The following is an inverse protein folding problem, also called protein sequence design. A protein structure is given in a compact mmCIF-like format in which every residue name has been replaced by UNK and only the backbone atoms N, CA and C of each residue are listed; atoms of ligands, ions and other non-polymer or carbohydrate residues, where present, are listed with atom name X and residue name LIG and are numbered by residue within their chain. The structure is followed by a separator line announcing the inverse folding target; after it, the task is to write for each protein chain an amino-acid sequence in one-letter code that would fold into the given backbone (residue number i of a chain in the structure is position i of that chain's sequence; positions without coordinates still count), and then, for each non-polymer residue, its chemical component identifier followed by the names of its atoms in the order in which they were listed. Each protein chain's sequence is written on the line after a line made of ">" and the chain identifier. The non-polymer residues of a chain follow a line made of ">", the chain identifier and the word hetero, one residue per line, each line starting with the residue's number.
data_IF_135881230607
#
_entry.id   IF_135881230607
#
_cell.length_a   1.000
_cell.length_b   1.000
_cell.length_c   1.000
_cell.angle_alpha   90.00
_cell.angle_beta   90.00
_cell.angle_gamma   90.00
#
_symmetry.space_group_name_H-M   'P 1'
#
loop_
_entity.id
_entity.type
_entity.pdbx_description
1 polymer ?
#
# COMPACT_ATOMS: atom_id res chain seq x y z
N UNK A 1 9.48 -16.51 1.49
CA UNK A 1 7.95 -16.11 2.67
C UNK A 1 7.58 -14.97 1.38
N UNK A 2 5.98 -14.94 0.94
CA UNK A 2 5.38 -14.31 0.19
C UNK A 2 4.96 -13.07 1.46
N UNK A 3 5.82 -11.88 0.45
CA UNK A 3 5.19 -10.63 1.51
C UNK A 3 4.21 -10.06 0.99
N UNK A 4 2.84 -10.73 1.68
CA UNK A 4 2.12 -9.65 0.98
C UNK A 4 1.37 -8.33 1.41
N UNK A 5 1.91 -7.63 0.58
CA UNK A 5 1.53 -5.91 0.60
C UNK A 5 0.69 -5.44 0.61
N UNK A 6 -0.80 -6.56 0.44
CA UNK A 6 -2.00 -6.15 1.24
C UNK A 6 -2.06 -5.48 2.73
N UNK A 7 -3.17 -4.44 2.61
CA UNK A 7 -3.79 -4.39 4.31
C UNK A 7 -4.53 -5.15 4.53
N UNK A 8 -4.69 -6.21 5.74
CA UNK A 8 -5.84 -6.98 6.71
C UNK A 8 -6.63 -5.64 6.62
N UNK A 9 -7.90 -6.50 6.96
CA UNK A 9 -8.85 -6.14 7.60
C UNK A 9 -8.42 -4.39 8.86
N UNK A 10 -8.01 -5.47 9.56
CA UNK A 10 -7.64 -4.87 11.19
C UNK A 10 -6.96 -3.28 10.47
N UNK A 11 -5.96 -3.74 9.66
CA UNK A 11 -4.89 -2.28 8.89
C UNK A 11 -6.15 -1.61 8.22
N UNK A 12 -6.89 -1.74 7.65
CA UNK A 12 -8.15 -0.60 6.95
C UNK A 12 -8.37 -0.05 7.71
N UNK A 13 -9.03 -1.02 8.94
CA UNK A 13 -9.82 -0.34 10.03
C UNK A 13 -9.15 0.49 10.76
N UNK A 14 -7.83 0.47 11.49
CA UNK A 14 -7.18 1.45 11.91
C UNK A 14 -6.72 2.69 11.08
N UNK A 15 -6.67 2.72 9.43
CA UNK A 15 -6.29 3.46 9.04
C UNK A 15 -7.61 4.18 8.62
N UNK A 16 -8.57 4.05 8.62
CA UNK A 16 -10.07 4.60 8.20
C UNK A 16 -10.62 5.40 9.08
N UNK A 17 -10.36 4.94 10.62
CA UNK A 17 -10.13 6.04 12.13
C UNK A 17 -9.47 7.19 11.87
N UNK A 18 -8.20 7.03 11.53
CA UNK A 18 -6.99 7.91 11.48
C UNK A 18 -7.37 8.90 10.65
N UNK A 19 -7.71 8.35 9.03
CA UNK A 19 -8.53 9.26 8.21
C UNK A 19 -10.09 10.19 8.39
N UNK A 20 -10.36 9.68 9.04
CA UNK A 20 -11.38 10.54 10.50
C UNK A 20 -11.22 11.57 11.38
N UNK A 21 -9.80 11.16 11.39
CA UNK A 21 -9.01 12.82 12.49
C UNK A 21 -9.14 12.14 13.94
N UNK A 22 -9.10 10.94 14.06
CA UNK A 22 -9.02 10.11 15.20
C UNK A 22 -7.10 10.24 16.29
N UNK A 23 -7.09 10.29 17.31
CA UNK A 23 -5.90 10.06 17.95
C UNK A 23 -5.78 8.96 18.00
N UNK A 24 -4.63 8.14 18.25
CA UNK A 24 -4.20 7.20 18.52
C UNK A 24 -5.08 6.05 19.79
N UNK A 25 -4.63 6.99 20.83
CA UNK A 25 -6.06 6.61 22.04
C UNK A 25 -7.40 6.96 21.32
N UNK A 26 -7.64 7.20 21.09
CA UNK A 26 -9.11 7.30 20.55
C UNK A 26 -9.40 5.67 19.88
N UNK A 27 -8.56 5.54 18.64
CA UNK A 27 -8.35 4.48 17.49
C UNK A 27 -8.48 2.73 19.11
N UNK A 28 -7.47 2.96 20.05
CA UNK A 28 -7.06 1.79 20.40
C UNK A 28 -8.36 1.49 21.59
N UNK A 29 -9.13 2.97 22.14
CA UNK A 29 -10.35 2.73 22.37
C UNK A 29 -11.48 2.07 21.33
N UNK A 30 -11.66 2.26 20.09
CA UNK A 30 -12.63 1.97 18.95
C UNK A 30 -12.65 0.45 18.60
N UNK A 31 -11.36 0.41 19.10
CA UNK A 31 -10.65 -1.28 18.49
C UNK A 31 -10.22 -1.93 19.45
N UNK A 32 -10.84 -1.61 20.92
CA UNK A 32 -10.58 -2.45 21.90
C UNK A 32 -8.96 -2.85 22.13
N UNK A 33 -8.12 -2.47 21.72
CA UNK A 33 -6.83 -3.19 21.78
C UNK A 33 -6.05 -1.35 22.69
N UNK A 34 -4.10 -2.07 22.83
CA UNK A 34 -3.85 -0.88 23.30
C UNK A 34 -3.27 0.29 22.42
N UNK A 35 -2.81 1.32 22.87
CA UNK A 35 -2.17 2.44 21.71
C UNK A 35 -0.66 1.86 21.45
N UNK A 36 -0.04 1.14 22.20
CA UNK A 36 1.08 0.89 21.55
C UNK A 36 1.06 -0.65 20.27
N UNK A 37 -0.37 -1.11 20.12
CA UNK A 37 -0.58 -1.95 19.29
C UNK A 37 -1.03 -1.12 18.33
N UNK A 38 -2.16 -0.25 18.35
CA UNK A 38 -2.20 1.25 17.35
C UNK A 38 -0.85 1.70 16.50
N UNK A 39 0.12 1.97 17.30
CA UNK A 39 1.37 2.15 16.71
C UNK A 39 2.24 1.47 15.90
N UNK A 40 1.98 0.16 16.34
CA UNK A 40 2.44 -0.80 15.58
C UNK A 40 2.10 -1.24 14.25
N UNK A 41 0.53 -1.42 14.12
CA UNK A 41 -0.21 -1.23 12.92
C UNK A 41 0.25 -0.07 12.66
N UNK A 42 0.20 1.14 12.64
CA UNK A 42 0.12 2.57 12.08
C UNK A 42 1.58 2.25 10.66
N UNK A 43 2.82 1.64 11.69
CA UNK A 43 4.32 1.30 11.46
C UNK A 43 4.39 0.36 10.56
N UNK A 44 2.96 -1.08 10.55
CA UNK A 44 3.05 -1.92 9.34
C UNK A 44 2.33 -1.71 8.63
N UNK A 45 0.84 -0.69 8.07
CA UNK A 45 0.68 -0.11 7.20
C UNK A 45 1.37 0.91 6.39
N UNK A 46 2.49 1.73 6.95
CA UNK A 46 3.23 2.75 6.73
C UNK A 46 4.18 1.81 5.63
N UNK A 47 4.94 1.00 6.54
CA UNK A 47 5.86 0.07 5.35
C UNK A 47 5.23 -0.92 4.41
N UNK A 48 3.68 -1.13 4.68
CA UNK A 48 3.20 -2.02 3.35
C UNK A 48 2.76 -0.99 2.19
N UNK A 49 2.36 0.73 2.36
CA UNK A 49 2.08 1.16 1.56
C UNK A 49 3.31 1.92 0.85
N UNK A 50 4.31 2.41 1.20
CA UNK A 50 5.74 2.49 0.88
C UNK A 50 6.13 1.68 -0.12
N UNK A 51 6.39 0.41 0.73
CA UNK A 51 6.90 -0.80 -0.40
C UNK A 51 6.19 -0.60 -1.49
N UNK A 52 4.72 -1.14 -1.23
CA UNK A 52 3.77 -0.87 -2.68
C UNK A 52 4.35 0.30 -3.63
N UNK A 53 4.49 1.16 -2.95
CA UNK A 53 4.46 2.53 -3.85
C UNK A 53 6.08 2.25 -4.52
N UNK A 54 6.86 2.00 -4.15
CA UNK A 54 8.00 1.65 -4.40
C UNK A 54 7.97 0.61 -5.63
N UNK A 55 7.79 -0.56 -5.29
CA UNK A 55 7.51 -1.96 -6.60
C UNK A 55 6.96 -1.17 -7.29
N UNK A 56 5.87 -0.20 -7.23
CA UNK A 56 5.27 0.28 -8.60
C UNK A 56 5.69 1.18 -9.41
N UNK A 57 6.46 2.17 -8.59
CA UNK A 57 7.63 2.80 -9.19
C UNK A 57 9.11 2.40 -9.70
N UNK A 58 9.62 1.09 -9.40
CA UNK A 58 10.25 0.17 -9.82
C UNK A 58 9.85 -0.52 -11.17
N UNK A 59 9.15 -0.66 -11.12
CA UNK A 59 8.43 -2.21 -12.16
C UNK A 59 7.90 -0.69 -13.24
N UNK A 60 7.06 0.11 -13.17
CA UNK A 60 6.65 1.15 -13.84
C UNK A 60 8.33 1.49 -15.24
N UNK A 61 9.16 1.05 -15.02
CA UNK A 61 10.80 1.30 -16.06
C UNK A 61 10.52 0.32 -17.15
N UNK A 62 9.92 -0.89 -17.02
CA UNK A 62 9.80 -1.86 -17.96
C UNK A 62 8.60 -2.38 -18.76
N UNK A 63 7.91 -0.75 -19.21
CA UNK A 63 7.50 -0.81 -20.36
C UNK A 63 8.29 -1.26 -21.48
N UNK A 64 8.37 -2.04 -22.36
CA UNK A 64 8.61 -2.30 -23.75
C UNK A 64 7.92 -1.65 -24.35
N UNK A 65 9.24 -0.51 -25.32
CA UNK A 65 8.75 0.24 -26.14
C UNK A 65 8.83 -0.58 -27.19
N UNK A 66 7.50 -1.41 -27.36
CA UNK A 66 7.85 -2.34 -28.23
C UNK A 66 6.78 -1.99 -29.78
N UNK A 67 6.78 -0.74 -30.25
CA UNK A 67 6.01 -0.51 -31.70
C UNK A 67 6.61 -1.53 -32.82
N UNK A 68 6.09 -2.08 -33.13
CA UNK A 68 6.49 -3.11 -34.59
C UNK A 68 6.97 -1.95 -35.73
N UNK A 69 8.07 -1.33 -35.75
CA UNK A 69 8.20 -0.70 -36.63
C UNK A 69 8.80 -2.15 -37.66
N UNK A 70 7.98 -1.73 -39.31
CA UNK A 70 8.24 -2.93 -40.38
C UNK A 70 7.48 -3.80 -40.48
N UNK A 71 6.66 -3.78 -41.32
CA UNK A 71 6.20 -3.73 -42.93
C UNK A 71 5.15 -3.10 -43.63
N UNK A 72 5.51 -1.82 -44.34
CA UNK A 72 4.21 -1.54 -45.16
C UNK A 72 4.98 -1.03 -46.74
N UNK A 73 5.81 -2.07 -47.00
CA UNK A 73 6.34 -1.87 -48.66
C UNK A 73 5.74 -2.92 -49.41
N UNK A 74 4.78 -2.91 -49.62
CA UNK A 74 4.39 -3.76 -50.87
C UNK A 74 2.87 -3.19 -51.41
N UNK A 75 2.75 -2.08 -52.22
CA UNK A 75 1.51 -1.57 -53.15
C UNK A 75 2.39 -1.64 -54.56
#
# INVERSE_FOLDING_TARGET
>A
METHYELTERERSAIRLFAEGLTPEQVAEQMAITTEQVEQIAMTVLHKLFTSSLLTATQATETPADTPTEALVSA
#
